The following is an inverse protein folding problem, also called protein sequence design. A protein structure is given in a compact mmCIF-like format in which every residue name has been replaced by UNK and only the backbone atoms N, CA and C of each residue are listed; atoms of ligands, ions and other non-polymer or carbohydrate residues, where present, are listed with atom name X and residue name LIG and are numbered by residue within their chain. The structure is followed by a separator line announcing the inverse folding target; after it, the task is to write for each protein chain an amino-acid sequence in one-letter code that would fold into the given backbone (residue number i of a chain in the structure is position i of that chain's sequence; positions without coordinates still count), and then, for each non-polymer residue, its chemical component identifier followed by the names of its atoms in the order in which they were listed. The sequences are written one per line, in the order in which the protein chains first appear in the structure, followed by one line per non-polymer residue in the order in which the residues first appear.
data_IF_790958287433
#
_entry.id   IF_790958287433
#
_cell.length_a   1.000
_cell.length_b   1.000
_cell.length_c   1.000
_cell.angle_alpha   90.00
_cell.angle_beta   90.00
_cell.angle_gamma   90.00
#
_symmetry.space_group_name_H-M   'P 1'
#
loop_
_entity.id
_entity.type
_entity.pdbx_description
1 polymer ?
#
# COMPACT_ATOMS: atom_id res chain seq x y z
N UNK A 1 9.67 0.89 19.82
CA UNK A 1 10.26 2.39 19.04
C UNK A 1 9.02 3.08 18.18
N UNK A 2 8.59 4.01 17.49
CA UNK A 2 7.29 3.90 16.99
C UNK A 2 7.83 4.45 16.19
N UNK A 3 7.74 3.43 15.01
CA UNK A 3 8.25 4.35 13.09
C UNK A 3 7.08 4.36 12.62
N UNK A 4 7.59 5.38 11.64
CA UNK A 4 6.99 6.24 10.81
C UNK A 4 6.41 5.22 9.53
N UNK A 5 5.92 4.83 9.17
CA UNK A 5 5.22 4.43 7.90
C UNK A 5 4.96 5.39 6.54
N UNK A 6 5.74 5.30 5.70
CA UNK A 6 5.57 5.50 4.17
C UNK A 6 4.93 4.80 3.70
N UNK A 7 3.49 4.48 3.26
CA UNK A 7 2.27 3.51 2.53
C UNK A 7 2.67 3.98 1.30
N UNK A 8 3.16 3.42 -0.06
CA UNK A 8 3.73 4.29 -0.95
C UNK A 8 2.61 3.36 -2.43
N UNK A 9 2.08 3.93 -3.07
CA UNK A 9 1.48 3.72 -4.02
C UNK A 9 1.20 3.79 -5.21
N UNK A 10 1.88 3.24 -6.15
CA UNK A 10 1.45 3.41 -7.73
C UNK A 10 0.27 3.60 -8.11
N UNK A 11 -0.12 4.24 -9.08
CA UNK A 11 -1.16 4.30 -10.12
C UNK A 11 -1.01 4.72 -11.30
N UNK A 12 -2.16 3.84 -12.19
CA UNK A 12 -1.76 4.32 -13.28
C UNK A 12 -3.46 4.53 -13.94
N UNK A 13 -4.35 3.77 -13.13
CA UNK A 13 -5.70 4.16 -13.49
C UNK A 13 -6.85 5.26 -12.39
N UNK A 14 -7.43 5.85 -12.39
CA UNK A 14 -8.39 6.34 -12.19
C UNK A 14 -9.61 5.21 -12.06
N UNK A 15 -9.59 4.99 -10.85
CA UNK A 15 -10.34 3.78 -10.40
C UNK A 15 -11.39 4.33 -9.11
N UNK A 16 -12.41 3.63 -8.59
CA UNK A 16 -13.37 4.20 -7.28
C UNK A 16 -12.50 3.08 -6.25
N UNK A 17 -11.68 2.52 -6.37
CA UNK A 17 -10.15 1.43 -5.19
C UNK A 17 -9.80 2.34 -4.34
N UNK A 18 -8.82 3.90 -4.94
CA UNK A 18 -8.85 4.63 -4.55
C UNK A 18 -9.22 4.89 -2.98
N UNK A 19 -10.76 5.51 -2.99
CA UNK A 19 -11.32 5.78 -1.93
C UNK A 19 -11.30 4.55 -0.86
N UNK A 20 -11.39 3.41 -1.68
CA UNK A 20 -11.86 2.47 -0.89
C UNK A 20 -10.05 1.81 -0.09
N UNK A 21 -8.91 2.10 -0.57
CA UNK A 21 -7.76 1.84 -0.40
C UNK A 21 -7.25 3.00 0.79
N UNK A 22 -7.76 4.05 0.59
CA UNK A 22 -7.47 5.73 1.39
C UNK A 22 -8.45 4.90 3.08
N UNK A 23 -10.01 4.96 2.83
CA UNK A 23 -10.89 4.65 3.91
C UNK A 23 -9.81 3.27 4.64
N UNK A 24 -9.47 2.61 4.27
CA UNK A 24 -8.58 1.28 4.93
C UNK A 24 -7.49 1.78 5.59
N UNK A 25 -6.64 2.78 4.91
CA UNK A 25 -5.46 3.66 5.50
C UNK A 25 -6.00 4.22 6.41
N UNK A 26 -6.65 4.91 6.57
CA UNK A 26 -7.42 5.61 7.62
C UNK A 26 -8.11 5.00 8.80
N UNK A 27 -8.36 3.99 8.43
CA UNK A 27 -9.10 3.10 9.54
C UNK A 27 -7.71 2.24 10.43
N UNK A 28 -6.26 2.32 10.20
CA UNK A 28 -5.79 1.77 10.40
C UNK A 28 -5.46 1.84 12.16
N UNK A 29 -5.08 1.20 12.73
CA UNK A 29 -5.30 1.39 14.58
C UNK A 29 -3.86 1.91 14.83
N UNK A 30 -2.69 2.13 14.33
CA UNK A 30 -1.78 2.65 14.15
C UNK A 30 -1.58 4.05 13.44
N UNK A 31 -1.24 5.15 14.26
CA UNK A 31 -1.53 6.67 13.35
C UNK A 31 -0.40 7.28 12.70
N UNK A 32 1.36 6.59 13.47
CA UNK A 32 2.37 7.26 12.65
C UNK A 32 2.49 7.09 11.44
N UNK A 33 1.53 7.79 10.20
CA UNK A 33 2.08 7.26 8.77
C UNK A 33 2.06 8.34 7.67
N UNK A 34 2.40 8.35 6.53
CA UNK A 34 1.85 8.92 5.53
C UNK A 34 1.31 8.26 4.53
N UNK A 35 0.99 8.74 3.36
CA UNK A 35 0.73 8.03 2.00
C UNK A 35 1.24 8.67 0.92
N UNK A 36 2.12 7.82 0.53
CA UNK A 36 2.52 8.63 -1.33
C UNK A 36 2.10 8.03 -2.11
N UNK A 37 1.00 8.74 -2.78
CA UNK A 37 0.23 8.41 -3.75
C UNK A 37 1.31 9.03 -5.30
N UNK A 38 1.20 8.00 -6.00
CA UNK A 38 2.26 8.27 -7.38
C UNK A 38 1.48 7.91 -8.52
N UNK A 39 1.11 9.03 -8.94
CA UNK A 39 0.10 9.11 -9.87
C UNK A 39 0.77 9.27 -11.31
N UNK A 40 0.68 8.11 -12.09
CA UNK A 40 1.18 8.10 -13.63
C UNK A 40 0.31 8.51 -14.59
N UNK A 41 0.66 9.43 -15.75
CA UNK A 41 0.30 10.19 -16.46
C UNK A 41 -0.84 10.32 -17.15
N UNK A 42 -2.06 9.40 -16.57
CA UNK A 42 -3.31 9.41 -17.31
C UNK A 42 -4.16 9.93 -15.69
N UNK A 43 -3.70 9.42 -14.85
CA UNK A 43 -4.46 10.24 -13.59
C UNK A 43 -4.12 11.25 -13.03
N UNK A 44 -5.48 12.57 -13.14
CA UNK A 44 -4.86 13.62 -12.40
C UNK A 44 -4.94 13.46 -11.36
N UNK A 45 -4.74 14.77 -10.18
CA UNK A 45 -4.84 14.73 -9.10
C UNK A 45 -6.23 15.59 -8.71
N UNK A 46 -6.56 16.23 -9.78
CA UNK A 46 -8.08 16.91 -9.32
C UNK A 46 -9.34 15.62 -9.78
N UNK A 47 -8.59 14.49 -10.05
CA UNK A 47 -10.30 13.40 -10.38
C UNK A 47 -10.07 12.72 -8.92
N UNK A 48 -9.33 13.10 -7.89
CA UNK A 48 -9.21 12.15 -6.78
C UNK A 48 -10.37 13.11 -6.02
N UNK A 49 -10.67 12.00 -4.92
CA UNK A 49 -11.83 12.09 -3.82
C UNK A 49 -11.17 13.38 -2.94
N UNK A 50 -11.66 14.47 -2.75
CA UNK A 50 -11.91 15.31 -1.36
C UNK A 50 -11.32 15.10 -0.21
N UNK A 51 -11.53 13.80 0.06
CA UNK A 51 -10.82 13.46 1.43
C UNK A 51 -9.62 13.20 1.15
N UNK A 52 -9.34 12.67 0.06
CA UNK A 52 -7.34 12.19 -0.28
C UNK A 52 -6.99 13.49 -0.62
N UNK A 53 -7.44 14.79 -1.00
CA UNK A 53 -7.00 15.51 -1.49
C UNK A 53 -6.40 16.56 -0.16
N UNK A 54 -7.39 16.67 0.61
CA UNK A 54 -7.34 17.28 2.16
C UNK A 54 -6.93 16.52 3.08
N UNK A 55 -6.61 15.61 2.98
CA UNK A 55 -5.52 14.71 4.46
C UNK A 55 -4.00 15.32 4.31
N UNK A 56 -3.73 16.30 5.05
CA UNK A 56 -2.28 16.38 5.18
C UNK A 56 -1.17 15.01 5.29
N UNK A 57 -1.76 13.83 5.41
CA UNK A 57 -0.97 12.93 5.79
C UNK A 57 -0.46 12.58 4.47
N UNK A 58 -1.49 12.53 3.30
CA UNK A 58 -1.16 12.18 1.94
C UNK A 58 -0.19 13.06 1.19
N UNK A 59 0.79 13.18 0.58
CA UNK A 59 1.73 12.98 -0.62
C UNK A 59 1.57 12.53 -1.53
N UNK A 60 0.96 13.79 -2.64
CA UNK A 60 0.72 13.33 -4.04
C UNK A 60 1.65 13.68 -5.48
N UNK A 61 2.22 12.95 -5.89
CA UNK A 61 3.10 13.42 -6.78
C UNK A 61 2.44 12.64 -8.04
N UNK A 62 2.54 13.81 -9.16
CA UNK A 62 2.44 13.52 -10.58
C UNK A 62 3.46 13.40 -11.10
N UNK A 63 3.79 12.55 -12.51
CA UNK A 63 4.58 12.56 -13.13
C UNK A 63 3.73 12.07 -14.79
N UNK A 64 4.74 12.64 -15.73
CA UNK A 64 4.40 12.78 -16.86
C UNK A 64 5.65 11.64 -17.58
N UNK A 65 6.18 10.78 -17.25
CA UNK A 65 6.87 9.69 -17.36
C UNK A 65 5.76 8.73 -18.58
N UNK A 66 6.34 8.67 -19.43
CA UNK A 66 6.38 8.31 -20.55
C UNK A 66 6.63 6.71 -20.30
N UNK A 67 7.16 5.82 -19.39
CA UNK A 67 7.38 4.59 -18.86
C UNK A 67 6.11 3.79 -18.69
N UNK A 68 5.85 2.79 -19.40
CA UNK A 68 5.30 1.56 -19.07
C UNK A 68 5.23 0.22 -18.08
N UNK A 69 6.40 0.65 -17.88
CA UNK A 69 7.05 -0.43 -16.73
C UNK A 69 7.03 -0.33 -15.29
N UNK A 70 6.06 -1.09 -14.76
CA UNK A 70 6.06 -0.95 -13.19
C UNK A 70 6.36 -0.42 -12.52
N UNK A 71 7.45 -1.02 -12.28
CA UNK A 71 9.01 -1.12 -11.77
C UNK A 71 9.53 0.37 -11.74
N UNK A 72 9.47 0.83 -12.62
CA UNK A 72 10.15 2.31 -13.07
C UNK A 72 9.33 2.87 -11.74
N UNK A 73 8.15 3.07 -11.98
CA UNK A 73 7.14 3.73 -11.26
C UNK A 73 7.16 3.38 -9.74
N UNK A 74 7.28 2.08 -9.18
CA UNK A 74 7.22 2.07 -7.61
C UNK A 74 8.93 2.32 -7.82
N UNK A 75 10.07 2.19 -7.99
CA UNK A 75 11.19 2.51 -7.71
C UNK A 75 11.24 4.24 -7.62
N UNK A 76 10.66 4.71 -8.58
CA UNK A 76 10.59 6.59 -8.09
C UNK A 76 9.75 6.61 -6.77
N UNK A 77 8.02 6.52 -6.54
CA UNK A 77 8.10 6.55 -5.15
C UNK A 77 8.00 6.13 -4.04
N UNK A 78 8.68 5.14 -4.41
CA UNK A 78 9.41 4.60 -3.06
C UNK A 78 10.97 5.70 -2.33
N UNK A 79 11.33 6.59 -3.26
CA UNK A 79 12.15 7.25 -2.80
C UNK A 79 11.40 8.78 -2.62
N UNK A 80 10.11 8.40 -2.82
CA UNK A 80 8.93 9.57 -2.19
C UNK A 80 8.86 9.90 -0.64
N UNK A 81 8.65 8.14 0.09
CA UNK A 81 8.25 8.04 1.39
C UNK A 81 9.51 8.90 1.98
N UNK A 82 9.32 9.32 3.74
CA UNK A 82 9.99 10.26 4.89
C UNK A 82 9.93 9.19 5.87
N UNK A 83 9.28 7.89 5.60
CA UNK A 83 9.09 7.09 6.74
C UNK A 83 10.31 6.16 6.99
N UNK A 84 10.22 5.89 8.46
CA UNK A 84 11.59 4.97 8.64
C UNK A 84 11.07 3.28 7.63
N UNK A 85 10.18 3.14 7.70
CA UNK A 85 10.08 1.89 6.84
C UNK A 85 8.48 2.29 5.68
N UNK A 86 9.12 1.85 4.66
CA UNK A 86 8.45 1.59 3.72
C UNK A 86 7.17 0.42 3.18
N UNK A 87 6.26 0.70 2.85
CA UNK A 87 5.05 -0.51 2.79
C UNK A 87 4.29 -0.04 1.18
N UNK A 88 4.63 -0.89 0.37
CA UNK A 88 3.91 -1.31 -0.75
C UNK A 88 2.51 -1.46 -0.24
N UNK A 89 1.47 -1.05 -1.25
CA UNK A 89 0.28 -1.00 -1.29
C UNK A 89 -0.36 -0.98 -2.73
N UNK A 90 -0.69 -1.76 -3.37
CA UNK A 90 -1.17 -1.91 -4.69
C UNK A 90 -2.34 -0.66 -4.76
N UNK A 91 -3.15 0.04 -5.75
CA UNK A 91 -3.92 0.69 -6.13
C UNK A 91 -5.41 0.26 -5.70
N UNK A 92 -5.32 -0.89 -5.99
CA UNK A 92 -6.82 -1.89 -5.98
C UNK A 92 -6.75 -3.10 -4.82
N UNK A 93 -5.91 -2.83 -3.48
CA UNK A 93 -5.48 -3.42 -2.50
C UNK A 93 -6.34 -2.81 -1.26
N UNK A 94 -6.77 -3.62 -0.08
CA UNK A 94 -6.54 -3.03 0.84
C UNK A 94 -6.05 -3.81 2.04
N UNK A 95 -5.66 -2.98 2.93
CA UNK A 95 -4.88 -3.66 4.66
C UNK A 95 -5.82 -3.34 5.72
N UNK A 96 -5.61 -4.54 6.29
CA UNK A 96 -6.59 -4.94 7.67
C UNK A 96 -5.98 -4.07 8.43
N UNK A 97 -7.04 -3.26 8.69
CA UNK A 97 -6.87 -2.21 10.36
C UNK A 97 -5.87 -2.33 11.06
N UNK A 98 -5.38 -3.24 11.21
CA UNK A 98 -3.98 -3.37 12.53
C UNK A 98 -2.73 -3.80 11.57
N UNK A 99 -3.01 -4.20 10.14
CA UNK A 99 -1.63 -3.89 9.21
C UNK A 99 -0.40 -3.23 9.92
N UNK A 100 -0.46 -1.61 10.07
CA UNK A 100 0.54 -1.33 10.31
C UNK A 100 1.02 -1.71 11.72
N UNK A 101 -0.22 -1.98 12.65
CA UNK A 101 0.34 -2.00 14.54
C UNK A 101 1.49 -3.76 14.39
N UNK A 102 1.12 -4.57 13.06
CA UNK A 102 1.83 -5.66 13.38
C UNK A 102 2.83 -5.46 12.84
N UNK A 103 3.00 -4.50 11.56
CA UNK A 103 3.84 -4.49 11.30
C UNK A 103 5.32 -3.71 12.09
N UNK A 104 4.86 -2.55 12.99
CA UNK A 104 5.23 -1.80 13.97
C UNK A 104 6.24 -2.72 14.95
N UNK A 105 5.19 -3.99 15.72
CA UNK A 105 5.61 -4.99 16.38
C UNK A 105 6.80 -5.86 15.34
N UNK A 106 6.50 -6.58 14.69
CA UNK A 106 7.27 -7.19 13.81
C UNK A 106 9.27 -5.94 13.67
N UNK A 107 8.88 -5.05 13.31
CA UNK A 107 10.14 -4.33 13.31
C UNK A 107 10.89 -3.82 14.83
N UNK A 108 9.65 -4.10 15.80
CA UNK A 108 10.75 -3.84 17.38
C UNK A 108 12.26 -4.77 17.35
N UNK A 109 12.13 -6.36 16.37
CA UNK A 109 13.64 -7.03 16.31
C UNK A 109 13.94 -6.69 15.51
N UNK A 110 15.29 -5.63 15.54
CA UNK A 110 16.13 -5.50 14.70
C UNK A 110 16.93 -5.88 13.69
N UNK A 111 16.97 -7.55 13.90
CA UNK A 111 17.16 -8.59 12.98
C UNK A 111 16.27 -8.30 11.52
N UNK A 112 14.70 -7.82 12.16
CA UNK A 112 14.08 -7.69 10.68
C UNK A 112 14.02 -7.12 9.69
N UNK A 113 15.08 -7.55 8.72
CA UNK A 113 14.80 -6.22 7.30
C UNK A 113 13.83 -6.10 6.71
N UNK A 114 13.00 -7.41 6.14
CA UNK A 114 12.06 -7.13 5.76
C UNK A 114 10.81 -7.76 6.19
N UNK A 115 9.64 -7.71 5.88
CA UNK A 115 8.56 -8.29 6.67
C UNK A 115 6.68 -8.24 5.27
N UNK A 116 6.07 -9.40 5.07
CA UNK A 116 5.24 -9.31 4.30
C UNK A 116 4.14 -9.76 4.99
N UNK A 117 2.87 -9.58 4.29
CA UNK A 117 1.58 -10.51 4.80
C UNK A 117 1.14 -11.30 3.84
N UNK A 118 0.10 -12.07 4.29
CA UNK A 118 -0.11 -13.23 3.62
C UNK A 118 -1.47 -11.68 2.67
N UNK A 119 -2.12 -12.80 1.82
CA UNK A 119 -3.04 -12.01 0.80
C UNK A 119 -4.29 -13.16 0.97
N UNK A 120 -5.42 -11.92 1.35
CA UNK A 120 -6.84 -12.84 0.80
C UNK A 120 -7.07 -12.02 -0.41
N UNK A 121 -7.74 -12.57 -1.23
CA UNK A 121 -8.84 -12.46 -2.08
C UNK A 121 -10.04 -12.53 -2.19
N UNK A 122 -10.49 -11.51 -2.46
CA UNK A 122 -12.01 -11.48 -2.60
C UNK A 122 -12.50 -10.89 -3.62
N UNK A 123 -13.86 -11.60 -4.18
CA UNK A 123 -14.75 -11.13 -5.11
C UNK A 123 -15.47 -9.75 -4.72
N UNK A 124 -16.26 -8.96 -6.02
CA UNK A 124 -17.12 -7.44 -5.71
C UNK A 124 -17.61 -7.25 -4.50
N UNK A 125 -18.50 -8.98 -4.29
CA UNK A 125 -19.33 -9.19 -2.93
C UNK A 125 -18.63 -9.24 -1.98
N UNK A 126 -17.05 -9.12 -1.57
CA UNK A 126 -16.63 -9.53 -0.60
C UNK A 126 -16.74 -10.89 0.06
N UNK A 127 -17.10 -11.76 -0.98
CA UNK A 127 -16.66 -13.31 -0.95
C UNK A 127 -15.21 -13.78 -1.25
N UNK A 128 -14.48 -14.73 0.06
CA UNK A 128 -13.62 -15.09 0.23
C UNK A 128 -13.42 -15.74 -0.89
N UNK A 129 -12.29 -15.63 -2.21
CA UNK A 129 -11.95 -16.74 -3.53
C UNK A 129 -11.68 -17.57 -2.84
N UNK A 130 -11.97 -19.04 -2.62
CA UNK A 130 -11.69 -19.97 -2.53
C UNK A 130 -10.28 -20.49 -3.78
N UNK A 131 -8.93 -20.28 -3.36
CA UNK A 131 -8.03 -20.75 -4.03
C UNK A 131 -7.65 -22.45 -3.81
N UNK A 132 -8.64 -22.85 -4.70
CA UNK A 132 -7.71 -24.43 -4.50
C UNK A 132 -6.32 -25.05 -4.97
N UNK A 133 -6.16 -23.80 -5.43
CA UNK A 133 -4.51 -23.99 -6.21
C UNK A 133 -3.57 -22.78 -6.15
N UNK A 134 -3.20 -22.75 -5.21
CA UNK A 134 -2.87 -21.53 -4.77
C UNK A 134 -2.13 -20.69 -4.50
N UNK A 135 -1.45 -19.77 -4.89
CA UNK A 135 -0.20 -19.05 -4.41
C UNK A 135 -0.17 -18.97 -2.55
N UNK A 136 -1.31 -19.27 -1.45
CA UNK A 136 -0.67 -19.46 -0.67
C UNK A 136 -0.13 -20.75 -0.21
N UNK A 137 -0.01 -21.57 -1.01
CA UNK A 137 1.24 -22.42 -0.74
C UNK A 137 2.26 -22.24 -0.99
N UNK A 138 2.56 -20.85 -1.87
CA UNK A 138 4.09 -20.91 -2.22
C UNK A 138 4.43 -19.90 -0.92
N UNK A 139 3.94 -19.11 -0.19
CA UNK A 139 4.09 -18.23 1.12
C UNK A 139 4.34 -19.20 2.44
N UNK A 140 3.68 -20.08 2.59
CA UNK A 140 3.87 -21.00 3.91
C UNK A 140 5.33 -21.67 3.14
N UNK A 141 5.98 -22.25 2.63
CA UNK A 141 7.11 -22.97 2.31
C UNK A 141 8.09 -21.99 2.88
N UNK A 142 7.90 -20.48 2.68
CA UNK A 142 9.13 -19.03 2.99
C UNK A 142 9.34 -19.31 4.26
N UNK A 143 8.12 -19.32 4.98
CA UNK A 143 8.65 -19.35 6.42
C UNK A 143 8.99 -20.18 7.40
N UNK A 144 9.44 -20.83 7.14
CA UNK A 144 10.35 -22.01 7.81
C UNK A 144 12.12 -22.57 7.30
N UNK A 145 12.24 -21.15 6.90
CA UNK A 145 13.67 -21.56 6.43
C UNK A 145 14.67 -19.97 7.04
#
# INVERSE_FOLDING_TARGET
MDYKFSIITPAHKNTPYHKELYDSIVAQTYGNWEWVLWLNNKIKRYKLPKEILEDKRVVIYETESKSKHVGYHKHHAFHKGEGDILVEVDSDDLIEPNCLEELNKAYQDPEVGFAYSDVAVWDDDFVPYNYEHGWTHYFHEFRGK
#
